data_IF_678828046384
#
_entry.id   IF_678828046384
#
_cell.length_a   1.000
_cell.length_b   1.000
_cell.length_c   1.000
_cell.angle_alpha   90.00
_cell.angle_beta   90.00
_cell.angle_gamma   90.00
#
_symmetry.space_group_name_H-M   'P 1'
#
loop_
_entity.id
_entity.type
_entity.pdbx_description
1 polymer ?
#
# COMPACT_ATOMS: atom_id res chain seq x y z
N UNK A 1 -11.89 19.02 4.79
CA UNK A 1 -10.94 19.40 4.46
C UNK A 1 -9.25 19.50 5.84
N UNK A 2 -9.82 20.28 6.48
CA UNK A 2 -8.72 21.08 7.52
C UNK A 2 -7.67 20.63 8.21
N UNK A 3 -7.97 19.07 8.19
CA UNK A 3 -7.03 18.03 9.20
C UNK A 3 -5.83 17.92 8.05
N UNK A 4 -6.28 17.38 7.01
CA UNK A 4 -5.51 16.45 6.16
C UNK A 4 -4.47 17.76 5.54
N UNK A 5 -4.64 18.72 5.07
CA UNK A 5 -3.56 19.90 4.76
C UNK A 5 -2.66 20.23 5.79
N UNK A 6 -3.11 20.12 7.20
CA UNK A 6 -1.99 20.56 8.31
C UNK A 6 -0.86 18.86 8.06
N UNK A 7 -1.21 17.87 7.95
CA UNK A 7 -0.23 16.94 8.10
C UNK A 7 0.51 16.41 6.58
N UNK A 8 1.00 18.00 6.27
CA UNK A 8 2.22 17.87 5.01
C UNK A 8 3.32 16.65 5.18
N UNK A 9 3.33 16.05 5.67
CA UNK A 9 4.63 14.71 5.56
C UNK A 9 3.90 13.07 5.39
N UNK A 10 2.44 13.42 5.24
CA UNK A 10 1.81 12.17 4.69
C UNK A 10 1.79 12.40 3.27
N UNK A 11 2.13 13.41 2.76
CA UNK A 11 1.86 13.61 1.04
C UNK A 11 3.16 13.81 0.94
N UNK A 12 3.83 12.54 -0.43
CA UNK A 12 4.87 12.45 -0.64
C UNK A 12 4.60 12.45 -2.31
N UNK A 13 5.11 13.41 -2.78
CA UNK A 13 5.43 12.96 -4.21
C UNK A 13 5.65 12.12 -4.42
N UNK A 14 5.12 11.40 -5.92
CA UNK A 14 5.62 10.11 -6.57
C UNK A 14 7.33 9.89 -6.96
N UNK A 15 7.57 9.06 -6.85
CA UNK A 15 9.24 8.94 -7.27
C UNK A 15 9.36 8.20 -8.51
N UNK A 16 10.49 8.65 -9.14
CA UNK A 16 10.41 7.39 -10.14
C UNK A 16 10.15 5.83 -9.90
N UNK A 17 10.65 5.58 -9.08
CA UNK A 17 10.91 3.96 -8.86
C UNK A 17 9.45 3.39 -8.61
N UNK A 18 8.73 4.52 -7.80
CA UNK A 18 7.13 3.97 -7.51
C UNK A 18 6.07 4.01 -9.00
N UNK A 19 6.62 4.92 -10.20
CA UNK A 19 6.25 4.66 -10.95
C UNK A 19 6.17 3.58 -11.74
N UNK A 20 8.39 3.25 -12.21
CA UNK A 20 7.94 1.78 -12.58
C UNK A 20 7.60 0.76 -11.96
N UNK A 21 7.62 0.87 -10.66
CA UNK A 21 6.56 -0.45 -10.09
C UNK A 21 4.87 -0.39 -10.02
N UNK A 22 4.61 0.73 -10.17
CA UNK A 22 3.08 1.24 -10.62
C UNK A 22 2.70 0.18 -12.19
N UNK A 23 3.95 0.67 -13.09
CA UNK A 23 3.50 0.08 -14.38
C UNK A 23 4.03 -1.53 -14.33
N UNK A 24 4.77 -2.00 -13.58
CA UNK A 24 4.65 -4.04 -13.59
C UNK A 24 3.55 -4.16 -12.77
N UNK A 25 2.62 -3.32 -11.98
CA UNK A 25 2.18 -4.20 -11.44
C UNK A 25 0.68 -4.37 -12.24
N UNK A 26 0.53 -2.79 -12.81
CA UNK A 26 -0.88 -3.04 -13.86
C UNK A 26 -0.59 -3.95 -14.99
N UNK A 27 0.68 -3.87 -15.75
CA UNK A 27 1.06 -5.02 -16.71
C UNK A 27 1.05 -6.65 -15.55
N UNK A 28 0.57 -7.12 -14.59
CA UNK A 28 0.83 -7.90 -14.31
C UNK A 28 -1.09 -8.84 -13.53
N UNK A 29 -1.47 -7.50 -13.55
CA UNK A 29 -2.94 -7.33 -12.58
C UNK A 29 -3.80 -5.96 -13.17
N UNK A 30 -3.50 -6.27 -14.50
CA UNK A 30 -4.76 -5.04 -15.14
C UNK A 30 -6.26 -4.78 -14.86
N UNK A 31 -6.66 -6.05 -13.94
CA UNK A 31 -8.38 -5.53 -12.95
C UNK A 31 -8.14 -4.67 -12.04
N UNK A 32 -6.91 -4.78 -10.75
CA UNK A 32 -6.66 -4.06 -10.47
C UNK A 32 -7.04 -2.65 -9.68
N UNK A 33 -7.24 -2.27 -11.49
CA UNK A 33 -7.72 -0.91 -11.59
C UNK A 33 -8.82 -0.79 -12.50
N UNK A 34 -10.13 0.51 -12.31
CA UNK A 34 -11.35 0.36 -12.86
C UNK A 34 -10.53 1.46 -14.10
N UNK A 35 -10.59 0.99 -15.47
CA UNK A 35 -9.88 1.87 -16.80
C UNK A 35 -10.72 2.65 -16.93
N UNK A 36 -12.21 2.84 -16.18
CA UNK A 36 -13.25 4.14 -16.46
C UNK A 36 -12.95 5.34 -15.51
N UNK A 37 -12.48 4.58 -14.54
CA UNK A 37 -12.30 5.50 -13.26
C UNK A 37 -10.91 6.61 -13.78
N UNK A 38 -11.37 7.78 -13.59
CA UNK A 38 -10.10 8.93 -13.77
C UNK A 38 -8.91 8.88 -12.83
N UNK A 39 -8.92 8.45 -11.64
CA UNK A 39 -7.97 7.89 -10.55
C UNK A 39 -8.17 6.53 -9.79
N UNK A 40 -6.70 6.11 -9.79
CA UNK A 40 -6.76 4.48 -9.07
C UNK A 40 -5.56 4.96 -8.11
N UNK A 41 -5.94 4.57 -6.85
CA UNK A 41 -4.80 5.05 -5.79
C UNK A 41 -4.30 3.21 -5.50
N UNK A 42 -4.45 2.63 -5.29
CA UNK A 42 -4.84 1.33 -5.23
C UNK A 42 -2.82 0.74 -5.62
N UNK A 43 -2.56 0.83 -6.77
CA UNK A 43 -1.31 0.72 -7.55
C UNK A 43 -0.60 1.67 -6.75
N UNK A 44 -0.61 2.57 -6.65
CA UNK A 44 0.34 3.75 -5.56
C UNK A 44 0.66 3.09 -4.22
N UNK A 45 -0.17 2.80 -3.49
CA UNK A 45 0.32 2.33 -2.08
C UNK A 45 0.70 1.44 -2.31
N UNK A 46 0.78 0.49 -2.76
CA UNK A 46 1.63 -0.75 -3.49
C UNK A 46 3.15 -0.29 -3.27
N UNK A 47 2.91 0.23 -4.52
CA UNK A 47 3.99 0.73 -4.90
C UNK A 47 4.70 1.47 -4.06
N UNK A 48 4.83 2.12 -3.12
CA UNK A 48 4.95 2.67 -1.99
C UNK A 48 5.30 2.06 -0.89
N UNK A 49 4.78 1.31 -0.29
CA UNK A 49 4.92 -0.14 0.45
C UNK A 49 6.07 -0.90 -0.07
N UNK A 50 6.21 -1.26 -1.22
CA UNK A 50 7.65 -2.02 -1.85
C UNK A 50 8.60 -0.95 -1.64
N UNK A 51 8.27 -0.39 -2.46
CA UNK A 51 9.62 0.68 -2.28
C UNK A 51 10.28 1.20 -1.03
N UNK A 52 9.71 1.20 0.23
CA UNK A 52 9.75 1.55 1.56
C UNK A 52 10.61 0.03 2.32
N UNK A 53 10.12 -0.87 1.75
CA UNK A 53 10.54 -2.13 2.16
C UNK A 53 11.82 -2.23 1.74
N UNK A 54 12.11 -2.18 0.14
CA UNK A 54 13.08 -2.31 -0.55
C UNK A 54 14.11 -1.37 -0.31
N UNK A 55 14.23 -0.15 0.32
CA UNK A 55 15.11 0.93 0.63
C UNK A 55 15.97 0.12 1.76
N UNK A 56 17.27 0.58 1.60
CA UNK A 56 18.25 0.26 2.73
C UNK A 56 18.62 0.94 4.14
N UNK A 57 17.39 0.13 4.63
CA UNK A 57 17.84 1.35 6.28
C UNK A 57 19.00 1.17 6.75
N UNK A 58 19.29 2.55 7.11
CA UNK A 58 20.22 3.37 7.80
C UNK A 58 20.15 2.98 9.05
N UNK A 59 18.96 2.66 9.72
CA UNK A 59 18.90 2.13 11.12
C UNK A 59 19.30 1.23 11.70
N UNK A 60 19.78 0.48 12.97
CA UNK A 60 20.16 -0.60 13.32
C UNK A 60 18.89 -1.54 13.63
N UNK A 61 17.97 -1.35 13.44
CA UNK A 61 16.10 -1.91 13.62
C UNK A 61 15.90 -1.72 11.85
N UNK A 62 15.41 -3.10 11.78
CA UNK A 62 14.87 -3.29 10.66
C UNK A 62 13.30 -2.89 10.56
N UNK A 63 12.78 -1.30 10.37
CA UNK A 63 11.31 -0.99 10.36
C UNK A 63 10.53 -1.89 8.88
N UNK A 64 9.75 -2.68 9.85
CA UNK A 64 9.15 -3.36 9.15
C UNK A 64 7.91 -2.70 7.96
N UNK A 65 7.51 -2.84 7.23
CA UNK A 65 6.67 -1.94 6.28
C UNK A 65 5.15 -2.81 6.02
N UNK A 66 4.07 -2.67 6.54
CA UNK A 66 2.58 -3.10 6.55
C UNK A 66 1.86 -2.23 5.96
N UNK A 67 0.93 -2.28 4.63
CA UNK A 67 -0.26 -2.03 4.02
C UNK A 67 -1.89 -2.30 4.77
N UNK A 68 -2.12 -1.45 5.61
CA UNK A 68 -3.37 -1.39 5.95
C UNK A 68 -4.62 -1.06 4.47
N UNK A 69 -5.72 -2.31 5.33
CA UNK A 69 -6.90 -1.87 3.96
C UNK A 69 -7.97 -2.69 4.56
N UNK A 70 -9.26 -2.00 4.65
CA UNK A 70 -10.54 -3.03 4.87
C UNK A 70 -10.60 -4.10 3.90
N UNK A 71 -10.20 -3.79 2.78
CA UNK A 71 -10.64 -4.88 1.67
C UNK A 71 -10.02 -6.25 1.81
N UNK A 72 -11.16 -6.85 1.71
CA UNK A 72 -11.40 -8.51 1.55
C UNK A 72 -11.05 -9.25 0.07
N UNK A 73 -10.28 -9.98 0.07
CA UNK A 73 -10.06 -11.04 -1.05
C UNK A 73 -11.25 -11.77 -0.67
N UNK A 74 -12.29 -11.52 -1.74
CA UNK A 74 -13.51 -12.47 -1.98
C UNK A 74 -13.34 -12.78 -3.70
N UNK A 75 -14.15 -14.35 -3.44
CA UNK A 75 -13.76 -15.50 -4.63
C UNK A 75 -12.50 -14.40 -6.25
N UNK A 76 -12.09 -14.53 -7.05
CA UNK A 76 -11.07 -14.37 -8.49
C UNK A 76 -10.80 -13.18 -8.19
N UNK A 77 -11.54 -11.74 -7.49
CA UNK A 77 -11.10 -10.59 -7.89
C UNK A 77 -9.67 -10.32 -7.26
N UNK A 78 -8.78 -9.46 -8.01
CA UNK A 78 -7.63 -9.09 -7.75
C UNK A 78 -8.04 -7.52 -6.69
N UNK A 79 -7.50 -7.35 -5.82
CA UNK A 79 -7.35 -6.69 -4.64
C UNK A 79 -6.43 -5.76 -3.74
N UNK A 80 -6.09 -5.15 -3.34
CA UNK A 80 -4.88 -4.57 -2.85
C UNK A 80 -4.43 -6.00 -1.86
N UNK A 81 -4.84 -6.72 -0.80
CA UNK A 81 -4.02 -7.68 0.16
C UNK A 81 -3.88 -8.82 -1.43
N UNK A 82 -4.27 -8.75 -2.31
CA UNK A 82 -4.11 -10.50 -3.01
C UNK A 82 -2.45 -9.71 -4.21
N UNK A 83 -2.40 -9.20 -4.08
CA UNK A 83 -1.64 -8.43 -4.92
C UNK A 83 -0.21 -8.00 -3.94
N UNK A 84 0.12 -7.52 -2.63
CA UNK A 84 0.30 -7.52 -1.46
C UNK A 84 1.59 -8.35 -1.53
N UNK A 85 -0.06 -9.70 -1.17
CA UNK A 85 0.69 -11.24 -0.74
C UNK A 85 2.04 -11.87 -2.31
N UNK A 86 1.22 -11.26 -3.34
CA UNK A 86 1.66 -12.02 -4.45
C UNK A 86 3.53 -11.54 -4.36
N UNK A 87 3.58 -10.03 -3.89
CA UNK A 87 4.77 -9.32 -3.95
C UNK A 87 5.41 -9.45 -2.50
N UNK A 88 5.26 -10.25 -1.59
CA UNK A 88 5.62 -10.72 -0.38
C UNK A 88 5.52 -9.47 0.69
N UNK A 89 4.54 -8.47 0.60
CA UNK A 89 4.42 -7.16 1.13
C UNK A 89 3.21 -7.53 2.37
N UNK A 90 3.32 -7.33 3.72
CA UNK A 90 2.38 -7.77 4.45
C UNK A 90 1.28 -6.92 4.26
N UNK A 91 0.20 -7.87 4.61
CA UNK A 91 -1.06 -6.65 4.58
C UNK A 91 -2.24 -7.25 5.43
N UNK A 92 -2.51 -6.33 6.03
CA UNK A 92 -3.47 -6.51 7.69
C UNK A 92 -4.79 -5.87 7.35
N UNK A 93 -5.92 -5.92 8.49
CA UNK A 93 -7.02 -5.27 8.53
C UNK A 93 -6.73 -4.44 9.28
N UNK A 94 -8.05 -3.19 9.35
CA UNK A 94 -7.76 -2.22 10.32
C UNK A 94 -7.77 -2.95 12.06
N UNK A 95 -8.46 -4.10 12.28
CA UNK A 95 -8.95 -4.19 13.78
C UNK A 95 -7.08 -5.09 13.96
N UNK A 96 -6.19 -5.57 13.44
CA UNK A 96 -5.47 -6.61 13.13
C UNK A 96 -4.78 -5.20 13.80
N UNK A 97 -4.44 -4.19 12.92
CA UNK A 97 -3.75 -2.75 13.06
C UNK A 97 -3.85 -2.65 14.82
N UNK A 98 -5.25 -2.38 14.83
CA UNK A 98 -5.24 -1.95 16.28
C UNK A 98 -5.12 -2.78 17.31
N UNK A 99 -4.79 -4.47 16.99
CA UNK A 99 -4.66 -5.69 18.26
C UNK A 99 -2.85 -5.58 18.28
N UNK A 100 -2.44 -5.20 17.55
CA UNK A 100 -0.89 -5.11 17.05
C UNK A 100 -0.60 -3.67 17.96
N UNK A 101 -0.97 -2.45 17.45
CA UNK A 101 -0.49 -1.13 18.50
C UNK A 101 -1.06 -1.39 19.80
N UNK A 102 -1.81 -2.48 20.40
CA UNK A 102 -2.04 -2.51 21.58
C UNK A 102 -3.52 -1.88 22.32
N UNK A 103 -4.22 -1.22 21.68
CA UNK A 103 -5.28 -0.56 21.70
C UNK A 103 -6.41 -1.42 22.28
N UNK A 104 -6.47 -0.19 23.62
CA UNK A 104 -7.97 -0.95 24.33
C UNK A 104 -9.16 0.22 24.38
N UNK A 105 -10.55 -0.77 24.19
CA UNK A 105 -11.49 0.27 23.56
C UNK A 105 -12.09 -0.10 25.33
#
# INVERSE_FOLDING_TARGET
AGWAKKQKKLFKAPTVKQVQIVQEILKNYPSLVDVSAKHSADPWVIALAIELASQFQQTLIQIKRIVVTEEKIRGNRIKIPYVCNQKAVECIDIVEMFRTEGWKF
#
